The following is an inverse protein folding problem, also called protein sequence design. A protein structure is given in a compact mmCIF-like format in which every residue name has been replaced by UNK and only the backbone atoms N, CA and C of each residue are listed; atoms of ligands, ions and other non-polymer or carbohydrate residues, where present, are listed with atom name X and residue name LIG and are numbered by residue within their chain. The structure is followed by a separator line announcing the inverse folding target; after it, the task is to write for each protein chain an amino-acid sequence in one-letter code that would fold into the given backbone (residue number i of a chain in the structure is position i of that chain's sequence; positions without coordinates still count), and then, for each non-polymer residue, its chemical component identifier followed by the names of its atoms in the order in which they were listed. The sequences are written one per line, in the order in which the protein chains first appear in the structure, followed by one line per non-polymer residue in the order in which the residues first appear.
data_IF_246429156399
#
_entry.id   IF_246429156399
#
_cell.length_a   1.000
_cell.length_b   1.000
_cell.length_c   1.000
_cell.angle_alpha   90.00
_cell.angle_beta   90.00
_cell.angle_gamma   90.00
#
_symmetry.space_group_name_H-M   'P 1'
#
loop_
_entity.id
_entity.type
_entity.pdbx_description
1 polymer ?
#
# COMPACT_ATOMS: atom_id res chain seq x y z
N UNK A 1 10.04 -18.74 2.13
CA UNK A 1 8.88 -18.64 2.70
C UNK A 1 8.84 -19.32 3.81
N UNK A 2 8.22 -18.54 5.29
CA UNK A 2 7.85 -19.58 6.43
C UNK A 2 6.79 -19.35 6.30
N UNK A 3 6.20 -21.08 6.66
CA UNK A 3 4.95 -21.69 7.29
C UNK A 3 4.15 -21.37 7.81
N UNK A 4 3.47 -20.51 8.03
CA UNK A 4 2.37 -20.14 9.47
C UNK A 4 1.35 -20.76 9.56
N UNK A 5 0.78 -21.31 10.83
CA UNK A 5 -0.68 -22.23 10.54
C UNK A 5 -1.38 -21.28 11.81
N UNK A 6 -2.10 -20.87 11.12
CA UNK A 6 -3.30 -19.68 11.87
C UNK A 6 -5.02 -20.05 11.75
N UNK A 7 -5.74 -19.84 13.08
CA UNK A 7 -6.74 -20.49 12.73
C UNK A 7 -7.70 -18.93 12.24
N UNK A 8 -8.71 -19.59 11.50
CA UNK A 8 -9.39 -17.90 10.31
C UNK A 8 -10.34 -18.64 10.56
N UNK A 9 -11.63 -17.75 10.37
CA UNK A 9 -12.96 -17.90 10.28
C UNK A 9 -13.31 -17.92 9.11
N UNK A 10 -13.95 -19.55 8.49
CA UNK A 10 -14.15 -20.06 7.47
C UNK A 10 -15.00 -18.91 6.13
N UNK A 11 -16.27 -18.30 6.71
CA UNK A 11 -17.02 -17.65 6.09
C UNK A 11 -16.24 -16.49 5.74
N UNK A 12 -16.06 -15.66 6.73
CA UNK A 12 -14.70 -14.17 6.00
C UNK A 12 -13.44 -14.77 5.23
N UNK A 13 -12.88 -16.12 5.47
CA UNK A 13 -11.63 -16.62 4.24
C UNK A 13 -12.96 -16.62 2.85
N UNK A 14 -14.19 -16.99 3.36
CA UNK A 14 -14.71 -17.29 1.61
C UNK A 14 -15.44 -15.91 1.01
N UNK A 15 -15.58 -14.99 2.02
CA UNK A 15 -16.34 -13.47 1.31
C UNK A 15 -14.42 -13.07 0.37
N UNK A 16 -13.73 -13.08 1.68
CA UNK A 16 -12.44 -13.06 1.10
C UNK A 16 -12.17 -13.36 -0.57
N UNK A 17 -12.14 -14.93 -0.47
CA UNK A 17 -11.89 -15.65 -1.70
C UNK A 17 -13.28 -15.25 -3.05
N UNK A 18 -14.18 -14.41 -2.90
CA UNK A 18 -15.19 -14.35 -4.00
C UNK A 18 -14.54 -13.13 -4.14
N UNK A 19 -14.77 -11.59 -2.91
CA UNK A 19 -13.39 -10.71 -3.14
C UNK A 19 -12.40 -10.62 -4.23
N UNK A 20 -11.89 -11.11 -4.18
CA UNK A 20 -10.26 -11.77 -4.65
C UNK A 20 -10.49 -12.29 -5.90
N UNK A 21 -11.41 -13.22 -6.37
CA UNK A 21 -11.91 -14.43 -7.16
C UNK A 21 -10.34 -15.36 -7.12
N UNK A 22 -10.36 -15.70 -5.79
CA UNK A 22 -9.20 -16.62 -5.91
C UNK A 22 -10.19 -17.96 -5.40
N UNK A 23 -8.70 -19.01 -5.74
CA UNK A 23 -9.27 -20.23 -5.56
C UNK A 23 -9.24 -20.93 -4.24
N UNK A 24 -8.26 -20.69 -3.76
CA UNK A 24 -7.70 -21.23 -2.34
C UNK A 24 -7.46 -19.87 -1.27
N UNK A 25 -7.37 -20.40 -0.16
CA UNK A 25 -8.06 -19.43 1.27
C UNK A 25 -6.58 -18.66 1.59
N UNK A 26 -5.21 -20.00 1.46
CA UNK A 26 -3.65 -18.73 1.68
C UNK A 26 -3.98 -17.47 -0.09
N UNK A 27 -4.47 -17.94 -0.81
CA UNK A 27 -4.05 -16.85 -1.81
C UNK A 27 -4.81 -15.43 -1.56
N UNK A 28 -5.98 -15.72 -1.01
CA UNK A 28 -7.06 -14.41 -0.55
C UNK A 28 -6.41 -14.02 0.70
N UNK A 29 -5.79 -14.63 1.61
CA UNK A 29 -5.22 -14.23 2.66
C UNK A 29 -3.52 -13.49 2.25
N UNK A 30 -3.31 -13.68 1.53
CA UNK A 30 -1.83 -13.21 0.94
C UNK A 30 -2.62 -11.86 0.50
N UNK A 31 -3.07 -11.79 -0.72
CA UNK A 31 -3.76 -10.44 -1.21
C UNK A 31 -4.34 -9.54 -0.46
N UNK A 32 -4.74 -9.92 0.92
CA UNK A 32 -5.40 -9.21 1.56
C UNK A 32 -4.45 -8.39 2.61
N UNK A 33 -3.59 -9.62 3.00
CA UNK A 33 -2.33 -8.73 3.85
C UNK A 33 -1.54 -7.95 2.68
N UNK A 34 -1.10 -8.29 1.74
CA UNK A 34 -0.55 -7.14 0.53
C UNK A 34 -1.00 -6.29 0.35
N UNK A 35 -2.61 -6.11 -0.11
CA UNK A 35 -3.21 -4.44 -0.31
C UNK A 35 -3.60 -3.91 1.61
N UNK A 36 -3.52 -4.35 2.54
CA UNK A 36 -3.06 -4.07 4.14
C UNK A 36 -2.19 -2.94 3.97
N UNK A 37 -1.03 -3.37 3.69
CA UNK A 37 -0.01 -3.06 3.78
C UNK A 37 0.20 -1.90 2.73
N UNK A 38 0.34 -2.01 1.58
CA UNK A 38 -0.22 -1.22 0.33
C UNK A 38 -0.90 0.34 0.76
N UNK A 39 -2.00 -0.25 1.62
CA UNK A 39 -2.84 0.97 2.46
C UNK A 39 -2.49 1.54 3.34
N UNK A 40 -1.76 0.71 4.16
CA UNK A 40 -0.92 1.65 5.39
C UNK A 40 -0.09 2.80 4.90
N UNK A 41 1.06 2.17 4.21
CA UNK A 41 1.99 2.79 3.59
C UNK A 41 1.59 3.85 2.54
N UNK A 42 0.27 4.04 2.07
CA UNK A 42 0.04 5.05 1.34
C UNK A 42 -0.64 5.73 2.50
N UNK A 43 -0.90 5.94 3.53
CA UNK A 43 -1.55 6.41 4.54
C UNK A 43 -0.41 7.53 5.03
N UNK A 44 0.44 6.80 5.76
CA UNK A 44 2.06 7.10 5.98
C UNK A 44 2.61 8.40 5.25
N UNK A 45 2.64 7.80 3.59
CA UNK A 45 2.94 8.44 2.72
C UNK A 45 2.32 9.88 2.80
N UNK A 46 0.69 9.71 2.95
CA UNK A 46 -0.08 10.83 2.76
C UNK A 46 0.24 11.85 4.10
N UNK A 47 0.75 10.81 5.59
CA UNK A 47 1.04 11.92 6.56
C UNK A 47 1.70 12.70 6.35
N UNK A 48 3.08 12.06 6.17
CA UNK A 48 4.54 12.79 6.08
C UNK A 48 4.64 13.82 4.97
N UNK A 49 3.63 13.37 3.60
CA UNK A 49 3.42 15.04 2.61
C UNK A 49 2.80 15.92 3.79
N UNK A 50 1.63 15.96 4.41
CA UNK A 50 0.56 16.54 5.07
C UNK A 50 1.53 17.29 6.41
N UNK A 51 2.90 16.54 7.16
CA UNK A 51 3.41 17.11 8.12
C UNK A 51 4.19 18.09 7.54
N UNK A 52 4.55 18.01 5.99
CA UNK A 52 5.58 18.89 5.44
C UNK A 52 6.97 18.27 5.21
N UNK A 53 7.11 16.97 5.89
CA UNK A 53 8.46 16.34 5.92
C UNK A 53 8.39 15.71 4.66
N UNK A 54 7.49 16.40 3.64
CA UNK A 54 8.14 15.49 1.58
C UNK A 54 7.13 16.81 1.16
N UNK A 55 8.24 17.63 0.73
CA UNK A 55 7.67 18.63 0.10
C UNK A 55 7.53 17.99 -1.31
N UNK A 56 6.21 18.05 -2.05
CA UNK A 56 5.49 18.49 -3.60
C UNK A 56 5.50 19.15 -4.19
N UNK A 57 5.78 20.73 -3.53
CA UNK A 57 5.67 21.91 -4.43
C UNK A 57 6.60 22.32 -5.00
N UNK A 58 8.05 21.41 -5.09
CA UNK A 58 9.34 22.20 -5.73
C UNK A 58 9.44 21.65 -6.68
N UNK A 59 8.95 22.84 -7.82
CA UNK A 59 9.67 22.31 -9.31
C UNK A 59 10.64 22.76 -9.40
N UNK A 60 11.59 21.12 -9.59
CA UNK A 60 12.76 21.52 -10.07
C UNK A 60 12.82 21.75 -11.28
N UNK A 61 12.17 22.18 -12.13
CA UNK A 61 12.17 22.98 -13.52
C UNK A 61 12.79 24.21 -13.52
N UNK A 62 12.55 25.22 -12.36
CA UNK A 62 12.41 26.55 -12.35
C UNK A 62 14.24 27.04 -12.02
N UNK A 63 14.98 26.17 -11.62
CA UNK A 63 16.28 26.53 -11.24
C UNK A 63 16.98 26.41 -12.08
N UNK A 64 16.76 26.35 -13.57
CA UNK A 64 17.36 26.05 -15.18
C UNK A 64 17.42 27.50 -15.84
N UNK A 65 16.88 28.14 -15.16
CA UNK A 65 16.50 29.84 -16.00
C UNK A 65 17.46 31.10 -15.32
N UNK A 66 18.17 30.90 -14.19
CA UNK A 66 19.00 31.87 -13.38
C UNK A 66 20.23 31.52 -13.49
N UNK A 67 20.60 31.71 -14.72
CA UNK A 67 21.81 31.86 -14.88
C UNK A 67 22.74 32.34 -15.85
N UNK A 68 22.17 33.40 -16.65
CA UNK A 68 23.00 33.80 -18.01
C UNK A 68 22.66 35.02 -17.67
N UNK A 69 24.10 35.92 -17.16
CA UNK A 69 24.21 37.60 -17.15
C UNK A 69 25.26 37.47 -17.70
#
# INVERSE_FOLDING_TARGET
MSRTVIDLDDDTTEELMRLYNVKTKAAAVRRAMEETVKLHRRLEFMDAIDSGAIDLTYDARTTATGDAA
#
